data_IF_915730601883
#
_entry.id   IF_915730601883
#
_cell.length_a   1.000
_cell.length_b   1.000
_cell.length_c   1.000
_cell.angle_alpha   90.00
_cell.angle_beta   90.00
_cell.angle_gamma   90.00
#
_symmetry.space_group_name_H-M   'P 1'
#
loop_
_entity.id
_entity.type
_entity.pdbx_description
1 polymer ?
#
# COMPACT_ATOMS: atom_id res chain seq x y z
N UNK A 1 -17.15 34.71 -1.21
CA UNK A 1 -16.06 34.29 -1.13
C UNK A 1 -16.27 32.75 -0.48
N UNK A 2 -17.53 32.73 -0.41
CA UNK A 2 -18.30 31.37 0.19
C UNK A 2 -18.12 29.78 -0.32
N UNK A 3 -18.77 30.34 -1.58
CA UNK A 3 -18.59 28.78 -2.49
C UNK A 3 -17.17 27.90 -2.39
N UNK A 4 -16.07 28.56 -3.00
CA UNK A 4 -15.15 28.06 -2.68
C UNK A 4 -14.55 27.34 -1.64
N UNK A 5 -14.62 27.65 -0.49
CA UNK A 5 -14.07 27.27 0.74
C UNK A 5 -14.60 26.17 1.34
N UNK A 6 -16.55 26.43 0.86
CA UNK A 6 -17.41 24.94 0.84
C UNK A 6 -16.82 24.09 0.39
N UNK A 7 -16.81 23.93 -0.81
CA UNK A 7 -15.75 23.15 -1.94
C UNK A 7 -14.85 22.30 -1.73
N UNK A 8 -13.79 23.22 -1.08
CA UNK A 8 -12.56 22.83 -0.68
C UNK A 8 -12.67 21.32 0.69
N UNK A 9 -13.75 22.29 1.31
CA UNK A 9 -13.89 20.97 2.60
C UNK A 9 -14.44 19.83 2.78
N UNK A 10 -15.53 19.89 1.83
CA UNK A 10 -16.63 19.06 1.29
C UNK A 10 -14.79 18.12 0.05
N UNK A 11 -14.18 18.10 -0.34
CA UNK A 11 -13.62 17.60 -1.07
C UNK A 11 -12.19 16.83 -0.21
N UNK A 12 -11.80 17.72 1.05
CA UNK A 12 -11.16 17.74 2.05
C UNK A 12 -12.04 16.24 2.83
N UNK A 13 -12.74 16.43 2.82
CA UNK A 13 -13.60 15.40 4.13
C UNK A 13 -14.29 14.21 3.20
N UNK A 14 -14.06 14.01 1.69
CA UNK A 14 -14.49 13.10 0.84
C UNK A 14 -12.71 12.18 0.76
N UNK A 15 -12.04 13.28 1.17
CA UNK A 15 -10.27 12.26 0.23
C UNK A 15 -10.13 11.86 1.91
N UNK A 16 -9.93 12.13 2.91
CA UNK A 16 -9.85 12.08 4.56
C UNK A 16 -11.30 10.36 4.85
N UNK A 17 -11.96 10.77 4.11
CA UNK A 17 -12.69 8.93 4.30
C UNK A 17 -12.44 8.26 3.81
N UNK A 18 -12.14 8.32 2.32
CA UNK A 18 -11.56 7.44 1.61
C UNK A 18 -10.34 7.11 2.15
N UNK A 19 -8.78 7.96 1.84
CA UNK A 19 -8.13 7.50 3.04
C UNK A 19 -7.85 6.35 4.16
N UNK A 20 -9.16 6.98 5.06
CA UNK A 20 -9.17 5.48 6.13
C UNK A 20 -10.29 4.73 5.49
N UNK A 21 -10.90 4.51 4.80
CA UNK A 21 -11.30 3.11 4.18
C UNK A 21 -10.09 2.37 3.59
N UNK A 22 -9.05 2.84 3.16
CA UNK A 22 -8.20 2.24 2.41
C UNK A 22 -7.15 2.04 3.35
N UNK A 23 -6.99 2.70 4.27
CA UNK A 23 -6.05 2.28 5.59
C UNK A 23 -6.62 0.93 6.54
N UNK A 24 -7.73 1.19 6.55
CA UNK A 24 -8.77 -0.22 7.05
C UNK A 24 -8.70 -1.75 6.40
N UNK A 25 -8.53 -1.05 4.97
CA UNK A 25 -8.29 -2.47 3.73
C UNK A 25 -6.68 -2.87 4.34
N UNK A 26 -5.68 -2.14 3.89
CA UNK A 26 -4.24 -2.33 4.44
C UNK A 26 -4.29 -2.77 5.69
N UNK A 27 -4.72 -2.35 6.81
CA UNK A 27 -4.57 -2.86 8.10
C UNK A 27 -5.41 -4.21 8.26
N UNK A 28 -6.01 -5.09 7.37
CA UNK A 28 -6.72 -6.45 7.28
C UNK A 28 -5.72 -7.14 6.99
N UNK A 29 -5.54 -6.96 5.46
CA UNK A 29 -5.10 -7.87 5.03
C UNK A 29 -3.49 -8.28 5.27
N UNK A 30 -3.04 -7.36 6.00
CA UNK A 30 -1.54 -7.64 6.98
C UNK A 30 -1.30 -8.43 7.47
N UNK A 31 -2.72 -8.71 7.85
CA UNK A 31 -2.76 -10.06 9.08
C UNK A 31 -2.91 -10.98 8.63
N UNK A 32 -2.71 -11.32 7.19
CA UNK A 32 -2.74 -12.88 6.44
C UNK A 32 -0.85 -12.44 5.96
N UNK A 33 -0.65 -11.30 5.98
CA UNK A 33 0.87 -11.00 5.23
C UNK A 33 1.94 -11.21 6.59
N UNK A 34 2.83 -11.73 5.75
CA UNK A 34 4.34 -11.93 6.77
C UNK A 34 5.17 -10.56 6.48
N UNK A 35 4.89 -10.03 5.48
CA UNK A 35 5.75 -8.52 5.17
C UNK A 35 4.78 -7.61 4.15
N UNK A 36 4.63 -6.51 4.45
CA UNK A 36 3.89 -5.27 3.43
C UNK A 36 4.84 -3.95 3.15
N UNK A 37 4.99 -3.77 1.89
CA UNK A 37 5.74 -2.74 1.60
C UNK A 37 4.67 -1.77 0.78
N UNK A 38 4.64 -0.19 1.31
CA UNK A 38 4.00 1.32 0.56
C UNK A 38 5.00 1.54 -0.23
N UNK A 39 4.64 1.38 -1.50
CA UNK A 39 5.27 2.17 -2.72
C UNK A 39 4.82 3.63 -2.71
N UNK A 40 4.99 4.65 -3.60
CA UNK A 40 4.08 5.97 -3.55
C UNK A 40 3.14 5.49 -4.90
N UNK A 41 2.19 6.19 -4.95
CA UNK A 41 1.14 6.06 -5.23
C UNK A 41 1.08 6.68 -6.71
N UNK A 42 0.47 5.57 -7.65
CA UNK A 42 0.59 6.14 -8.91
C UNK A 42 -0.40 7.14 -9.40
N UNK A 43 0.27 8.03 -10.26
CA UNK A 43 -0.39 9.40 -10.58
C UNK A 43 -1.57 8.95 -11.55
N UNK A 44 -2.62 9.54 -11.82
CA UNK A 44 -3.57 9.38 -12.71
C UNK A 44 -3.22 9.49 -13.92
N UNK A 45 -2.04 10.10 -14.59
CA UNK A 45 -1.53 9.81 -16.07
C UNK A 45 -0.91 8.25 -16.26
N UNK A 46 -0.67 7.48 -15.29
CA UNK A 46 -0.35 6.31 -15.53
C UNK A 46 -1.54 5.13 -15.20
N UNK A 47 -2.60 5.51 -15.11
CA UNK A 47 -3.54 4.57 -14.18
C UNK A 47 -4.75 4.56 -15.41
N UNK A 48 -4.94 5.49 -16.56
CA UNK A 48 -6.27 6.77 -17.28
C UNK A 48 -7.18 6.61 -16.45
N UNK A 49 -7.61 6.80 -15.00
CA UNK A 49 -8.46 6.95 -13.94
C UNK A 49 -8.27 8.11 -13.51
N UNK A 50 -9.61 8.87 -14.14
CA UNK A 50 -10.21 10.16 -12.89
C UNK A 50 -9.67 10.36 -11.54
N UNK A 51 -9.25 9.24 -10.58
CA UNK A 51 -9.65 9.11 -9.27
C UNK A 51 -7.62 8.93 -9.04
N UNK A 52 -6.99 9.37 -8.01
CA UNK A 52 -5.68 9.57 -7.71
C UNK A 52 -6.10 8.27 -7.11
N UNK A 53 -4.82 7.21 -6.80
CA UNK A 53 -4.55 5.80 -6.31
C UNK A 53 -4.19 6.69 -4.93
N UNK A 54 -4.87 5.75 -3.66
CA UNK A 54 -4.92 6.60 -2.59
C UNK A 54 -3.09 5.78 -1.92
N UNK A 55 -3.45 4.32 -2.15
CA UNK A 55 -2.39 3.24 -1.66
C UNK A 55 -1.96 2.47 -2.50
N UNK A 56 -0.77 2.23 -2.74
CA UNK A 56 0.03 1.39 -3.64
C UNK A 56 0.81 0.93 -2.51
N UNK A 57 0.48 -1.17 -1.84
CA UNK A 57 1.12 -1.67 -1.07
C UNK A 57 1.49 -3.14 -1.84
N UNK A 58 2.33 -3.69 -1.33
CA UNK A 58 3.18 -4.97 -1.77
C UNK A 58 2.80 -5.76 -0.72
N UNK A 59 2.15 -7.12 -0.79
CA UNK A 59 2.19 -7.83 0.17
C UNK A 59 2.94 -8.97 0.28
N UNK A 60 3.98 -9.55 0.90
CA UNK A 60 4.41 -10.92 0.79
C UNK A 60 3.79 -12.04 2.20
N UNK A 61 3.01 -13.17 1.24
CA UNK A 61 2.41 -13.97 1.86
C UNK A 61 2.99 -15.38 2.04
N UNK A 62 3.02 -16.26 2.76
CA UNK A 62 3.57 -17.31 2.84
C UNK A 62 2.22 -18.23 1.89
N UNK A 63 3.12 -18.74 1.23
CA UNK A 63 2.02 -20.13 0.37
C UNK A 63 0.55 -20.67 1.01
N UNK A 64 1.18 -21.24 2.31
CA UNK A 64 -0.15 -21.86 2.62
C UNK A 64 -1.35 -20.68 3.62
N UNK A 65 -0.79 -19.48 3.28
CA UNK A 65 -1.82 -18.67 3.39
C UNK A 65 -2.52 -17.89 2.47
N UNK A 66 -2.29 -18.21 0.95
CA UNK A 66 -2.25 -17.79 0.17
C UNK A 66 -3.94 -17.54 -0.17
N UNK A 67 -4.65 -18.61 -0.21
CA UNK A 67 -6.17 -18.96 -0.21
C UNK A 67 -6.93 -17.90 1.04
N UNK A 68 -6.77 -17.87 2.26
CA UNK A 68 -6.80 -16.97 2.92
C UNK A 68 -7.18 -15.47 2.87
N UNK A 69 -5.86 -14.87 2.59
CA UNK A 69 -5.87 -14.04 1.95
C UNK A 69 -6.82 -13.51 0.75
N UNK A 70 -7.05 -14.40 -0.59
CA UNK A 70 -7.37 -13.98 -1.41
C UNK A 70 -8.91 -13.87 -1.30
N UNK A 71 -9.64 -14.99 0.03
CA UNK A 71 -10.61 -14.48 0.49
C UNK A 71 -11.17 -13.00 1.31
N UNK A 72 -10.05 -13.36 2.01
CA UNK A 72 -10.08 -12.08 3.02
C UNK A 72 -10.56 -10.47 1.79
N UNK A 73 -9.16 -10.78 0.61
CA UNK A 73 -9.58 -9.15 -0.45
C UNK A 73 -11.03 -9.52 -0.94
N UNK A 74 -10.95 -10.74 -1.57
CA UNK A 74 -12.61 -10.83 -1.86
C UNK A 74 -13.61 -10.44 -0.95
N UNK A 75 -13.95 -10.52 0.11
CA UNK A 75 -14.67 -9.92 1.34
C UNK A 75 -14.59 -8.82 1.53
N UNK A 76 -13.50 -8.55 1.49
CA UNK A 76 -13.34 -6.99 1.36
C UNK A 76 -13.59 -5.76 0.05
N UNK A 77 -13.58 -6.80 -1.03
CA UNK A 77 -13.74 -6.28 -1.72
C UNK A 77 -16.05 -5.81 -2.88
N UNK A 78 -16.23 -7.17 -2.09
CA UNK A 78 -17.89 -7.10 -3.14
C UNK A 78 -18.62 -6.52 -2.15
N UNK A 79 -18.52 -6.61 -0.80
CA UNK A 79 -19.51 -6.66 0.25
C UNK A 79 -20.38 -5.21 0.08
N UNK A 80 -19.51 -4.16 -0.71
CA UNK A 80 -19.83 -2.65 -0.78
C UNK A 80 -19.57 -1.87 0.35
N UNK A 81 -19.46 -2.24 1.13
CA UNK A 81 -18.88 -1.70 2.84
C UNK A 81 -18.14 -0.74 2.73
N UNK A 82 -17.47 -0.44 1.60
CA UNK A 82 -15.99 -0.19 1.57
C UNK A 82 -16.94 1.44 0.05
N UNK A 83 -17.49 2.12 0.03
CA UNK A 83 -17.82 2.72 -1.33
C UNK A 83 -17.50 3.70 -1.36
N UNK A 84 -16.07 4.40 -0.90
CA UNK A 84 -15.20 5.71 -0.93
C UNK A 84 -14.05 5.10 -1.79
N UNK A 85 -13.62 3.84 -1.84
CA UNK A 85 -12.85 3.17 -2.25
C UNK A 85 -12.76 2.09 -3.24
N UNK A 86 -12.15 1.51 -4.59
CA UNK A 86 -11.95 0.62 -5.02
C UNK A 86 -10.62 0.17 -5.48
N UNK A 87 -10.70 -1.25 -4.78
CA UNK A 87 -9.30 -1.77 -4.65
C UNK A 87 -9.28 -3.10 -5.84
N UNK A 88 -8.06 -2.60 -6.28
CA UNK A 88 -7.66 -3.28 -7.73
C UNK A 88 -6.31 -4.39 -7.22
N UNK A 89 -6.56 -5.63 -7.15
CA UNK A 89 -5.08 -6.50 -6.91
C UNK A 89 -4.24 -7.05 -8.31
N UNK A 90 -3.39 -7.21 -8.18
CA UNK A 90 -2.37 -8.13 -9.13
C UNK A 90 -1.40 -9.14 -8.62
N UNK A 91 -1.54 -10.13 -9.28
CA UNK A 91 -0.06 -11.47 -8.89
C UNK A 91 -0.85 -12.67 -9.07
N UNK A 92 -0.23 -13.73 -8.64
CA UNK A 92 0.85 -13.79 -7.79
C UNK A 92 2.53 -13.34 -8.81
N UNK A 93 3.69 -12.31 -8.32
CA UNK A 93 4.77 -12.25 -8.98
C UNK A 93 5.45 -12.98 -8.27
N UNK A 94 6.96 -12.48 -8.65
CA UNK A 94 8.21 -12.72 -7.67
C UNK A 94 8.65 -11.00 -6.74
N UNK A 95 8.95 -11.66 -6.21
CA UNK A 95 8.63 -10.92 -4.64
C UNK A 95 9.93 -9.92 -4.32
N UNK A 96 9.89 -9.15 -5.77
CA UNK A 96 11.06 -7.80 -6.18
C UNK A 96 10.78 -6.81 -5.00
N UNK A 97 9.73 -6.34 -4.45
CA UNK A 97 9.91 -5.64 -3.59
C UNK A 97 9.90 -5.95 -1.81
N UNK A 98 11.00 -6.64 -1.85
CA UNK A 98 11.21 -7.53 -0.85
C UNK A 98 12.59 -7.99 -0.81
N UNK A 99 13.21 -8.48 -1.68
CA UNK A 99 14.44 -8.64 -2.04
C UNK A 99 14.97 -7.01 -1.84
N UNK A 100 15.82 -7.15 -0.24
CA UNK A 100 16.84 -6.27 -0.30
C UNK A 100 18.37 -7.03 0.18
N UNK A 101 19.09 -6.78 -0.21
CA UNK A 101 20.41 -7.22 0.32
C UNK A 101 20.92 -6.10 1.81
N UNK A 102 20.82 -7.32 2.92
CA UNK A 102 21.27 -6.42 3.60
C UNK A 102 22.80 -5.85 3.41
N UNK A 103 23.25 -4.67 2.85
CA UNK A 103 24.61 -4.24 3.00
C UNK A 103 24.68 -4.04 4.92
N UNK A 104 25.60 -5.26 5.09
CA UNK A 104 26.67 -5.19 6.01
C UNK A 104 27.71 -3.82 6.11
N UNK A 105 27.13 -3.24 7.26
CA UNK A 105 28.08 -1.83 7.20
C UNK A 105 29.27 -2.42 7.93
N UNK A 106 29.82 -3.83 8.46
CA UNK A 106 31.00 -4.14 9.14
C UNK A 106 32.07 -4.67 8.05
N UNK A 107 32.75 -3.71 6.83
CA UNK A 107 33.84 -3.35 6.55
C UNK A 107 34.64 -2.50 6.98
N UNK A 108 35.32 -2.69 8.45
CA UNK A 108 35.79 -1.83 8.97
C UNK A 108 37.25 -1.21 8.10
N UNK A 109 37.84 -0.08 7.57
CA UNK A 109 39.05 -0.48 6.96
C UNK A 109 40.23 -0.19 8.04
N UNK A 110 41.46 -1.17 7.97
CA UNK A 110 42.54 -1.56 8.42
C UNK A 110 43.02 -0.49 9.67
N UNK A 111 43.34 -1.13 10.24
CA UNK A 111 44.29 -0.67 11.79
C UNK A 111 45.78 0.03 10.73
N UNK A 112 45.82 1.55 10.72
CA UNK A 112 46.99 2.35 10.66
C UNK A 112 48.04 2.13 11.46
N UNK A 113 49.01 1.25 11.66
CA UNK A 113 49.95 1.21 12.69
C UNK A 113 50.65 2.31 12.59
N UNK A 114 51.14 3.13 13.29
CA UNK A 114 51.80 4.27 13.74
C UNK A 114 53.54 3.95 13.62
N UNK A 115 54.30 4.39 12.89
CA UNK A 115 55.86 4.70 13.38
C UNK A 115 55.99 5.45 14.55
#
# INVERSE_FOLDING_TARGET
LSRISARRRDRRGAHDRALAEAEAVDAELRRYAVAATRHRPQSERLTGRRAPQLLNVAYLVEDSRRTAFAEVLGRLTADGRRPAVRVDASGPWIPYSFARWDEDPQAGPDQEVPA
#
